data_IF_493957638833
#
_entry.id   IF_493957638833
#
_cell.length_a   1.000
_cell.length_b   1.000
_cell.length_c   1.000
_cell.angle_alpha   90.00
_cell.angle_beta   90.00
_cell.angle_gamma   90.00
#
_symmetry.space_group_name_H-M   'P 1'
#
loop_
_entity.id
_entity.type
_entity.pdbx_description
1 polymer ?
#
# COMPACT_ATOMS: atom_id res chain seq x y z
N UNK A 1 37.12 -33.00 -47.99
CA UNK A 1 36.69 -32.95 -46.78
C UNK A 1 36.71 -32.52 -46.13
N UNK A 2 37.88 -31.32 -45.38
CA UNK A 2 38.44 -30.40 -44.57
C UNK A 2 37.24 -29.14 -44.97
N UNK A 3 37.50 -28.74 -46.34
CA UNK A 3 36.68 -27.45 -47.01
C UNK A 3 34.99 -27.67 -46.40
N UNK A 4 34.50 -28.79 -47.14
CA UNK A 4 33.25 -29.50 -46.82
C UNK A 4 32.65 -29.06 -45.76
N UNK A 5 33.82 -29.44 -44.48
CA UNK A 5 33.21 -29.51 -43.11
C UNK A 5 33.19 -27.48 -42.66
N UNK A 6 34.24 -27.17 -43.18
CA UNK A 6 33.99 -25.83 -42.92
C UNK A 6 32.72 -25.10 -43.44
N UNK A 7 32.43 -25.48 -44.42
CA UNK A 7 30.96 -24.87 -44.79
C UNK A 7 30.12 -25.39 -44.47
N UNK A 8 30.03 -26.54 -44.09
CA UNK A 8 28.59 -27.04 -43.08
C UNK A 8 28.96 -25.93 -41.99
N UNK A 9 29.60 -25.71 -41.13
CA UNK A 9 29.90 -25.21 -39.31
C UNK A 9 29.68 -23.89 -39.73
N UNK A 10 30.09 -23.21 -41.19
CA UNK A 10 29.52 -21.38 -41.03
C UNK A 10 27.67 -21.94 -41.44
N UNK A 11 27.67 -22.54 -41.85
CA UNK A 11 25.68 -22.96 -42.63
C UNK A 11 25.60 -23.27 -41.26
N UNK A 12 25.68 -24.34 -40.34
CA UNK A 12 25.25 -24.21 -39.29
C UNK A 12 25.04 -22.96 -38.15
N UNK A 13 26.51 -22.17 -37.67
CA UNK A 13 26.49 -20.71 -37.30
C UNK A 13 25.33 -20.11 -37.97
N UNK A 14 25.28 -20.03 -39.14
CA UNK A 14 24.18 -18.86 -39.64
C UNK A 14 22.68 -19.43 -39.46
N UNK A 15 22.21 -20.19 -39.42
CA UNK A 15 21.25 -21.53 -38.90
C UNK A 15 21.06 -21.01 -37.53
N UNK A 16 21.55 -21.07 -36.93
CA UNK A 16 21.66 -20.38 -35.20
C UNK A 16 21.48 -19.58 -35.43
N UNK A 17 22.41 -18.61 -35.96
CA UNK A 17 22.34 -16.71 -35.78
C UNK A 17 20.91 -16.56 -36.27
N UNK A 18 20.65 -17.27 -37.12
CA UNK A 18 19.18 -17.06 -37.80
C UNK A 18 18.05 -17.46 -36.78
N UNK A 19 18.20 -18.50 -36.30
CA UNK A 19 17.02 -19.20 -35.33
C UNK A 19 17.28 -18.16 -33.63
N UNK A 20 18.04 -17.83 -33.35
CA UNK A 20 18.20 -16.53 -32.50
C UNK A 20 18.40 -15.19 -32.49
N UNK A 21 18.43 -15.26 -33.98
CA UNK A 21 17.81 -13.70 -34.59
C UNK A 21 16.59 -13.65 -35.26
N UNK A 22 15.60 -14.39 -35.37
CA UNK A 22 15.06 -14.43 -35.56
C UNK A 22 13.98 -14.13 -34.05
N UNK A 23 13.70 -12.88 -34.26
CA UNK A 23 12.93 -12.26 -32.88
C UNK A 23 11.76 -12.86 -33.77
N UNK A 24 10.93 -13.76 -32.80
CA UNK A 24 9.50 -14.06 -32.93
C UNK A 24 8.78 -13.33 -32.40
N UNK A 25 8.61 -12.52 -33.58
CA UNK A 25 7.44 -11.09 -33.20
C UNK A 25 5.94 -11.67 -33.82
N UNK A 26 5.81 -12.92 -33.29
CA UNK A 26 4.43 -13.00 -32.91
C UNK A 26 3.67 -11.99 -32.49
N UNK A 27 2.66 -11.22 -32.53
CA UNK A 27 2.34 -10.20 -31.70
C UNK A 27 1.63 -11.39 -30.41
N UNK A 28 1.54 -11.69 -28.84
CA UNK A 28 1.16 -12.54 -28.45
C UNK A 28 -0.12 -12.12 -27.65
N UNK A 29 -0.87 -13.03 -27.91
CA UNK A 29 -2.60 -12.59 -27.84
C UNK A 29 -2.85 -13.45 -26.51
N UNK A 30 -2.70 -12.97 -25.51
CA UNK A 30 -3.08 -13.14 -23.99
C UNK A 30 -4.58 -13.37 -24.09
N UNK A 31 -4.96 -14.41 -23.18
CA UNK A 31 -6.10 -14.42 -23.05
C UNK A 31 -6.93 -13.59 -21.86
N UNK A 32 -7.66 -12.86 -22.45
CA UNK A 32 -8.39 -12.03 -21.06
C UNK A 32 -8.65 -12.64 -19.37
N UNK A 33 -8.06 -11.46 -18.77
CA UNK A 33 -8.05 -12.01 -17.46
C UNK A 33 -9.24 -11.57 -17.09
N UNK A 34 -10.00 -12.07 -16.29
CA UNK A 34 -11.00 -11.52 -15.18
C UNK A 34 -10.71 -9.76 -14.35
N UNK A 35 -11.19 -9.03 -14.52
CA UNK A 35 -11.27 -7.60 -14.10
C UNK A 35 -10.82 -8.07 -12.41
N UNK A 36 -9.68 -6.98 -11.92
CA UNK A 36 -9.28 -6.81 -10.46
C UNK A 36 -10.07 -5.63 -10.04
N UNK A 37 -10.86 -5.97 -8.63
CA UNK A 37 -11.83 -4.41 -8.42
C UNK A 37 -11.59 -5.02 -7.03
N UNK A 38 -11.09 -6.26 -5.99
CA UNK A 38 -11.45 -6.29 -4.95
C UNK A 38 -10.49 -7.59 -4.24
N UNK A 39 -10.03 -7.74 -2.88
CA UNK A 39 -9.10 -8.60 -2.50
C UNK A 39 -10.06 -10.18 -3.24
N UNK A 40 -10.99 -10.31 -2.90
CA UNK A 40 -11.97 -11.53 -2.99
C UNK A 40 -11.89 -12.44 -4.37
N UNK A 41 -11.51 -11.34 -5.30
CA UNK A 41 -10.93 -12.22 -6.22
C UNK A 41 -9.84 -11.86 -6.49
N UNK A 42 -8.88 -11.70 -5.55
CA UNK A 42 -7.47 -11.56 -5.81
C UNK A 42 -6.53 -12.75 -6.18
N UNK A 43 -6.94 -14.34 -5.18
CA UNK A 43 -6.25 -15.31 -5.36
C UNK A 43 -6.75 -16.05 -7.09
N UNK A 44 -7.76 -15.56 -7.47
CA UNK A 44 -8.17 -16.40 -8.61
C UNK A 44 -7.71 -15.43 -10.01
N UNK A 45 -7.38 -14.24 -9.61
CA UNK A 45 -7.07 -13.30 -10.48
C UNK A 45 -5.24 -13.50 -10.83
N UNK A 46 -4.43 -13.71 -9.52
CA UNK A 46 -3.22 -14.19 -9.23
C UNK A 46 -3.04 -15.58 -9.80
N UNK A 47 -3.73 -16.32 -10.07
CA UNK A 47 -3.75 -17.54 -10.45
C UNK A 47 -3.88 -17.70 -11.69
N UNK A 48 -4.54 -16.91 -12.44
CA UNK A 48 -5.16 -16.81 -13.75
C UNK A 48 -4.20 -16.17 -14.74
N UNK A 49 -3.28 -14.84 -13.86
CA UNK A 49 -2.36 -13.91 -14.22
C UNK A 49 -1.15 -14.91 -14.84
N UNK A 50 -0.48 -15.53 -13.82
CA UNK A 50 0.61 -16.16 -13.20
C UNK A 50 0.47 -17.44 -14.71
N UNK A 51 -0.74 -18.37 -14.70
CA UNK A 51 -1.03 -19.28 -15.58
C UNK A 51 -1.15 -18.68 -17.34
N UNK A 52 -1.47 -17.18 -17.39
CA UNK A 52 -1.36 -16.56 -18.67
C UNK A 52 0.35 -16.66 -19.17
N UNK A 53 1.23 -16.21 -18.01
CA UNK A 53 2.63 -15.93 -18.06
C UNK A 53 3.13 -16.84 -18.72
N UNK A 54 2.56 -18.31 -17.62
CA UNK A 54 4.02 -19.51 -17.68
C UNK A 54 4.28 -19.96 -19.02
N UNK A 55 3.26 -20.16 -19.77
CA UNK A 55 3.54 -20.39 -21.70
C UNK A 55 4.75 -19.86 -22.20
N UNK A 56 4.70 -18.29 -21.76
CA UNK A 56 5.68 -17.81 -22.34
C UNK A 56 6.91 -17.31 -21.60
N UNK A 57 7.17 -17.88 -21.06
CA UNK A 57 8.30 -17.86 -19.83
C UNK A 57 8.48 -16.18 -19.45
N UNK A 58 7.13 -15.99 -19.50
CA UNK A 58 7.39 -14.33 -18.57
C UNK A 58 7.31 -13.74 -17.05
N UNK A 59 6.74 -15.60 -16.36
CA UNK A 59 6.55 -14.45 -15.40
C UNK A 59 7.80 -14.31 -14.25
N UNK A 60 9.16 -14.24 -14.52
CA UNK A 60 10.19 -13.45 -14.31
C UNK A 60 10.48 -12.29 -13.93
N UNK A 61 9.99 -11.40 -14.88
CA UNK A 61 9.33 -10.20 -15.22
C UNK A 61 7.89 -9.53 -13.91
N UNK A 62 7.98 -10.93 -12.80
CA UNK A 62 6.83 -10.03 -12.05
C UNK A 62 7.10 -11.60 -10.60
N UNK A 63 8.40 -12.20 -10.61
CA UNK A 63 8.64 -12.57 -9.31
C UNK A 63 10.16 -11.92 -9.19
N UNK A 64 10.81 -11.39 -10.23
CA UNK A 64 12.27 -11.13 -10.01
C UNK A 64 12.43 -9.58 -10.56
N UNK A 65 12.91 -8.59 -10.39
CA UNK A 65 13.85 -7.57 -10.82
C UNK A 65 14.75 -8.24 -11.99
N UNK A 66 14.55 -8.10 -13.61
CA UNK A 66 14.90 -8.54 -14.73
C UNK A 66 15.64 -7.33 -15.21
N UNK A 67 16.99 -7.59 -15.17
CA UNK A 67 18.33 -6.53 -15.43
C UNK A 67 17.98 -6.13 -16.92
N UNK A 68 18.11 -4.89 -17.14
CA UNK A 68 18.30 -4.37 -18.41
C UNK A 68 19.59 -4.64 -18.98
N UNK A 69 19.55 -5.21 -20.22
CA UNK A 69 20.57 -5.74 -21.20
C UNK A 69 21.61 -4.97 -21.50
N UNK A 70 22.93 -5.10 -21.46
CA UNK A 70 23.80 -3.75 -21.63
C UNK A 70 23.95 -3.55 -22.74
N UNK A 71 23.91 -4.70 -23.84
CA UNK A 71 24.03 -4.36 -25.41
C UNK A 71 22.74 -3.36 -25.85
N UNK A 72 22.40 -1.91 -25.96
CA UNK A 72 20.68 -1.68 -26.11
C UNK A 72 20.30 -2.09 -28.12
N UNK A 73 21.48 -2.76 -28.60
CA UNK A 73 20.79 -2.67 -29.79
C UNK A 73 20.82 -4.62 -30.00
N UNK A 74 21.22 -5.15 -29.37
CA UNK A 74 20.60 -6.58 -29.13
C UNK A 74 19.49 -6.86 -29.36
N UNK A 75 19.17 -8.30 -29.90
CA UNK A 75 17.93 -8.56 -29.45
C UNK A 75 17.37 -8.93 -28.42
N UNK A 76 18.60 -9.14 -27.60
CA UNK A 76 18.19 -9.50 -26.00
C UNK A 76 17.52 -8.34 -25.70
N UNK A 77 17.83 -7.12 -25.62
CA UNK A 77 17.02 -5.59 -25.48
C UNK A 77 15.66 -5.46 -26.01
N UNK A 78 15.76 -6.09 -27.35
CA UNK A 78 14.40 -5.82 -27.68
C UNK A 78 13.49 -6.60 -27.21
N UNK A 79 13.98 -7.97 -27.21
CA UNK A 79 13.08 -9.43 -26.12
C UNK A 79 12.59 -8.42 -24.92
N UNK A 80 13.48 -8.10 -24.28
CA UNK A 80 13.82 -7.43 -22.76
C UNK A 80 12.12 -6.30 -23.24
N UNK A 81 12.18 -5.41 -23.76
CA UNK A 81 11.49 -4.55 -23.52
C UNK A 81 10.07 -5.03 -24.17
N UNK A 82 10.15 -5.75 -25.08
CA UNK A 82 8.59 -6.61 -25.33
C UNK A 82 8.31 -7.47 -24.19
N UNK A 83 9.02 -7.94 -23.99
CA UNK A 83 8.41 -8.76 -22.73
C UNK A 83 7.71 -8.10 -21.95
N UNK A 84 8.53 -7.20 -21.02
CA UNK A 84 8.29 -6.69 -19.90
C UNK A 84 7.15 -5.59 -20.38
N UNK A 85 7.04 -4.99 -21.61
CA UNK A 85 5.96 -4.21 -21.87
C UNK A 85 4.47 -5.30 -21.87
N UNK A 86 4.48 -6.17 -22.36
CA UNK A 86 3.51 -7.33 -22.50
C UNK A 86 2.93 -7.73 -21.15
N UNK A 87 3.53 -7.60 -20.65
CA UNK A 87 3.34 -8.02 -18.66
C UNK A 87 3.01 -6.79 -18.41
N UNK A 88 2.79 -5.60 -18.75
CA UNK A 88 2.69 -4.49 -17.90
C UNK A 88 1.24 -4.06 -18.57
N UNK A 89 1.38 -4.27 -20.13
CA UNK A 89 0.21 -4.23 -20.34
C UNK A 89 -1.51 -4.99 -19.78
N UNK A 90 -0.43 -6.71 -20.03
CA UNK A 90 -1.63 -7.37 -19.15
C UNK A 90 -2.07 -7.01 -17.83
N UNK A 91 -0.97 -6.85 -17.01
CA UNK A 91 -1.57 -6.22 -15.67
C UNK A 91 -2.69 -5.31 -15.81
N UNK A 92 -2.33 -4.22 -16.29
CA UNK A 92 -3.18 -2.61 -16.04
C UNK A 92 -4.04 -2.81 -16.95
N UNK A 93 -4.46 -3.74 -17.80
CA UNK A 93 -5.68 -3.85 -18.55
C UNK A 93 -6.53 -4.84 -17.76
N UNK A 94 -5.80 -5.44 -16.61
CA UNK A 94 -6.61 -6.41 -16.00
C UNK A 94 -7.12 -5.74 -14.60
N UNK A 95 -6.47 -4.36 -14.56
CA UNK A 95 -6.83 -3.79 -12.95
C UNK A 95 -8.16 -2.74 -13.06
N UNK A 96 -8.80 -2.46 -12.40
CA UNK A 96 -10.08 -1.66 -12.53
C UNK A 96 -9.96 0.22 -11.72
N UNK A 97 -10.49 0.92 -12.43
CA UNK A 97 -9.62 2.33 -12.25
C UNK A 97 -10.20 2.60 -10.69
N UNK A 98 -10.75 1.60 -9.54
CA UNK A 98 -10.57 1.83 -8.14
C UNK A 98 -9.00 1.59 -7.83
N UNK A 99 -8.74 0.15 -8.13
CA UNK A 99 -7.56 -0.46 -7.76
C UNK A 99 -6.00 0.23 -8.43
N UNK A 100 -6.62 0.84 -9.54
CA UNK A 100 -5.51 1.87 -10.40
C UNK A 100 -5.48 3.14 -9.41
N UNK A 101 -6.01 3.40 -9.30
CA UNK A 101 -6.20 5.10 -8.18
C UNK A 101 -5.31 4.59 -6.92
N UNK A 102 -5.57 3.66 -5.94
CA UNK A 102 -5.29 3.50 -4.74
C UNK A 102 -3.31 3.24 -5.17
N UNK A 103 -3.17 2.03 -6.29
CA UNK A 103 -1.88 2.27 -6.80
C UNK A 103 -0.95 3.27 -6.49
N UNK A 104 -1.60 4.65 -7.13
CA UNK A 104 -1.33 5.68 -7.49
C UNK A 104 -0.96 6.51 -6.08
N UNK A 105 -1.89 6.16 -5.04
CA UNK A 105 -2.14 6.75 -3.88
C UNK A 105 -1.11 6.24 -2.77
N UNK A 106 -0.62 5.19 -3.36
CA UNK A 106 0.23 4.53 -2.25
C UNK A 106 1.77 4.40 -3.21
N UNK A 107 1.73 5.54 -3.99
CA UNK A 107 3.47 5.96 -4.36
C UNK A 107 3.52 5.33 -5.74
N UNK A 108 2.96 4.45 -6.50
CA UNK A 108 2.83 3.94 -7.77
C UNK A 108 2.91 5.27 -8.67
N UNK A 109 3.95 5.32 -9.49
CA UNK A 109 4.21 6.12 -10.83
C UNK A 109 4.27 4.96 -12.11
N UNK A 110 2.81 5.20 -12.49
CA UNK A 110 2.41 4.57 -14.36
C UNK A 110 3.53 5.05 -15.23
N UNK A 111 4.12 5.64 -15.05
CA UNK A 111 5.54 6.46 -16.30
C UNK A 111 6.47 4.59 -16.45
N UNK A 112 6.61 4.85 -15.16
CA UNK A 112 7.81 3.98 -14.71
C UNK A 112 7.67 2.68 -15.76
N UNK A 113 6.46 1.82 -16.16
CA UNK A 113 6.38 0.59 -16.69
C UNK A 113 7.06 -0.37 -16.40
N UNK A 114 7.61 -0.68 -14.98
CA UNK A 114 8.26 -1.70 -14.82
C UNK A 114 7.01 -2.39 -14.24
N UNK A 115 6.75 -3.82 -14.69
CA UNK A 115 6.16 -5.50 -14.37
C UNK A 115 6.18 -5.70 -13.16
N UNK A 116 7.22 -5.39 -12.69
CA UNK A 116 7.72 -5.95 -11.29
C UNK A 116 6.78 -5.63 -9.91
N UNK A 117 7.38 -3.95 -10.10
CA UNK A 117 6.87 -2.70 -9.71
C UNK A 117 5.06 -2.63 -9.43
N UNK A 118 5.13 -2.83 -10.83
CA UNK A 118 3.36 -2.47 -10.95
C UNK A 118 2.94 -3.98 -10.01
N UNK A 119 3.15 -5.06 -10.36
CA UNK A 119 2.62 -6.13 -9.49
C UNK A 119 2.65 -6.08 -8.07
N UNK A 120 3.14 -5.85 -7.93
CA UNK A 120 3.83 -5.73 -6.39
C UNK A 120 3.10 -4.66 -5.49
N UNK A 121 2.65 -3.18 -6.15
CA UNK A 121 1.65 -2.17 -5.85
C UNK A 121 0.34 -3.11 -5.94
N UNK A 122 -0.14 -3.81 -6.81
CA UNK A 122 -1.10 -4.50 -6.63
C UNK A 122 -1.70 -5.21 -5.42
N UNK A 123 -0.56 -5.74 -5.15
CA UNK A 123 -1.23 -6.46 -3.72
C UNK A 123 -1.25 -5.50 -3.22
N UNK A 124 -0.11 -4.06 -2.91
CA UNK A 124 -0.61 -3.25 -1.44
C UNK A 124 -1.35 -2.58 -1.68
N UNK A 125 -2.31 -2.37 -3.13
CA UNK A 125 -3.80 -1.34 -3.12
C UNK A 125 -4.63 -2.56 -2.97
N UNK A 126 -4.65 -3.61 -2.59
CA UNK A 126 -5.48 -4.41 -2.06
C UNK A 126 -5.52 -5.12 -0.36
N UNK A 127 -4.61 -4.82 -0.04
CA UNK A 127 -3.84 -5.59 1.45
C UNK A 127 -4.07 -4.14 2.28
N UNK A 128 -4.57 -2.91 1.65
CA UNK A 128 -4.46 -1.83 2.35
C UNK A 128 -6.22 -2.06 3.11
N UNK A 129 -6.73 -3.09 2.74
CA UNK A 129 -8.34 -2.85 2.48
C UNK A 129 -8.70 -4.04 2.78
N UNK A 130 -8.19 -5.29 3.79
CA UNK A 130 -8.98 -6.51 4.08
C UNK A 130 -9.96 -5.92 5.50
N UNK A 131 -11.17 -6.00 4.85
CA UNK A 131 -11.90 -5.63 6.22
C UNK A 131 -11.82 -6.21 7.26
N UNK A 132 -11.11 -7.33 7.69
CA UNK A 132 -10.32 -7.96 8.63
C UNK A 132 -9.53 -6.96 9.29
N UNK A 133 -8.84 -5.80 8.62
CA UNK A 133 -7.51 -5.21 8.98
C UNK A 133 -7.91 -4.10 9.22
N UNK A 134 -9.53 -3.63 8.36
CA UNK A 134 -9.79 -2.03 9.09
C UNK A 134 -10.86 -1.99 10.17
N UNK A 135 -11.40 -4.01 10.65
CA UNK A 135 -12.08 -4.29 11.94
C UNK A 135 -11.07 -4.08 12.85
N UNK A 136 -9.90 -4.71 12.87
CA UNK A 136 -9.02 -5.31 13.94
C UNK A 136 -8.81 -3.98 14.07
N UNK A 137 -8.36 -3.01 13.64
CA UNK A 137 -7.79 -0.94 12.99
C UNK A 137 -8.67 -0.50 14.15
N UNK A 138 -10.25 -0.98 13.80
CA UNK A 138 -11.37 -0.41 14.48
C UNK A 138 -11.67 -0.90 16.31
N UNK A 139 -11.10 -2.06 16.32
CA UNK A 139 -11.34 -2.89 17.54
C UNK A 139 -10.10 -2.18 18.18
N UNK A 140 -9.26 -2.07 17.64
CA UNK A 140 -7.63 -1.40 18.33
C UNK A 140 -7.46 -0.20 19.40
N UNK A 141 -8.35 0.80 18.01
CA UNK A 141 -8.66 2.45 17.98
C UNK A 141 -9.56 2.41 19.48
N UNK A 142 -10.83 1.54 19.81
CA UNK A 142 -11.84 1.65 20.73
C UNK A 142 -11.25 0.82 22.11
N UNK A 143 -10.01 0.44 21.76
CA UNK A 143 -9.97 -0.82 22.81
C UNK A 143 -8.61 0.00 23.53
N UNK A 144 -7.90 0.90 22.93
CA UNK A 144 -6.44 1.64 23.25
C UNK A 144 -7.24 2.27 24.77
N UNK A 145 -6.19 1.90 25.61
CA UNK A 145 -5.98 2.71 26.71
C UNK A 145 -4.57 3.16 27.37
N UNK A 146 -4.45 4.80 28.27
CA UNK A 146 -3.09 5.29 28.20
C UNK A 146 -1.92 4.56 29.00
N UNK A 147 -2.67 3.77 29.89
CA UNK A 147 -1.99 3.06 30.81
C UNK A 147 -1.34 1.79 30.14
N UNK A 148 -1.49 1.37 28.68
CA UNK A 148 -0.52 0.38 27.92
C UNK A 148 0.70 1.35 27.25
N UNK A 149 0.88 2.62 27.71
CA UNK A 149 1.87 3.51 26.76
C UNK A 149 2.42 3.67 28.45
N UNK A 150 4.29 4.21 27.66
CA UNK A 150 4.54 4.48 29.43
C UNK A 150 4.49 6.39 29.15
N UNK A 151 3.86 6.81 28.13
CA UNK A 151 3.78 8.51 28.53
C UNK A 151 2.42 8.47 27.59
N UNK A 152 1.78 9.41 27.57
CA UNK A 152 0.90 9.99 27.00
C UNK A 152 0.56 10.35 25.55
N UNK A 153 1.81 11.22 25.39
CA UNK A 153 2.08 11.46 24.21
C UNK A 153 2.17 10.58 22.97
N UNK A 154 2.95 8.85 23.51
CA UNK A 154 2.63 8.13 22.55
C UNK A 154 1.75 7.33 22.50
N UNK A 155 0.67 7.37 23.38
CA UNK A 155 -0.99 7.14 22.84
C UNK A 155 -1.61 7.87 22.30
N UNK A 156 -1.43 9.05 22.32
CA UNK A 156 -2.00 10.11 21.39
C UNK A 156 -1.69 9.95 19.78
N UNK A 157 -0.34 9.96 20.03
CA UNK A 157 0.38 9.76 18.59
C UNK A 157 -0.23 8.33 17.45
N UNK A 158 -0.41 7.27 18.78
CA UNK A 158 -1.02 6.03 18.17
C UNK A 158 -2.33 6.08 17.85
N UNK A 159 -3.13 6.98 18.54
CA UNK A 159 -4.79 7.45 18.04
C UNK A 159 -5.04 8.19 16.52
N UNK A 160 -3.91 8.98 16.65
CA UNK A 160 -3.64 9.41 15.07
C UNK A 160 -3.29 8.84 14.03
N UNK A 161 -2.05 8.09 14.58
CA UNK A 161 -2.01 6.92 13.46
C UNK A 161 -2.68 5.93 13.12
N UNK A 162 -4.22 5.71 13.86
CA UNK A 162 -4.84 4.44 13.75
C UNK A 162 -6.04 5.08 12.88
N UNK A 163 -6.47 6.52 13.33
CA UNK A 163 -7.21 7.71 12.44
C UNK A 163 -6.79 7.74 10.97
N UNK A 164 -5.45 7.80 10.50
CA UNK A 164 -5.17 7.97 9.60
C UNK A 164 -5.26 6.59 8.94
N UNK A 165 -4.95 5.68 8.98
CA UNK A 165 -5.13 4.48 8.67
C UNK A 165 -6.66 3.96 8.66
N UNK A 166 -7.51 4.22 9.06
CA UNK A 166 -8.86 4.40 8.98
C UNK A 166 -9.76 5.35 8.15
N UNK A 167 -9.16 6.55 8.23
CA UNK A 167 -9.54 7.47 7.40
C UNK A 167 -9.37 7.50 5.87
N UNK A 168 -8.08 6.98 5.25
CA UNK A 168 -8.03 6.47 4.11
C UNK A 168 -8.84 5.75 3.33
N UNK A 169 -9.89 4.90 4.02
CA UNK A 169 -10.53 3.68 3.64
C UNK A 169 -12.07 4.21 3.61
N UNK A 170 -12.92 5.48 3.78
CA UNK A 170 -13.80 6.00 3.42
C UNK A 170 -14.49 5.35 4.53
N UNK A 171 -14.14 5.22 5.72
CA UNK A 171 -14.91 4.90 7.06
C UNK A 171 -15.15 5.98 7.34
N UNK A 172 -16.86 6.10 7.48
CA UNK A 172 -17.37 7.77 8.24
C UNK A 172 -17.78 7.34 9.60
N UNK A 173 -16.55 7.23 10.20
CA UNK A 173 -16.64 6.87 11.88
C UNK A 173 -17.52 8.48 12.65
N UNK A 174 -18.35 8.18 13.14
CA UNK A 174 -18.84 9.62 13.53
C UNK A 174 -17.58 10.29 14.28
N UNK A 175 -16.90 11.69 14.16
CA UNK A 175 -16.21 11.98 14.81
C UNK A 175 -16.07 12.27 15.96
N UNK A 176 -17.81 12.87 16.65
CA UNK A 176 -17.27 12.91 18.16
C UNK A 176 -17.97 12.14 18.95
N UNK A 177 -18.01 10.57 18.37
CA UNK A 177 -17.96 9.02 19.12
C UNK A 177 -16.27 8.99 19.23
N UNK A 178 -15.08 8.97 18.12
CA UNK A 178 -14.20 8.84 18.00
C UNK A 178 -14.01 9.66 19.42
N UNK A 179 -13.57 11.06 19.30
CA UNK A 179 -13.44 12.04 20.27
C UNK A 179 -13.98 11.66 21.58
N UNK A 180 -15.23 10.85 22.14
CA UNK A 180 -15.53 10.83 23.08
C UNK A 180 -15.39 9.64 23.77
N UNK A 181 -14.39 8.76 23.00
CA UNK A 181 -13.51 7.53 23.29
C UNK A 181 -12.36 8.06 23.58
N UNK A 182 -12.16 8.40 23.33
CA UNK A 182 -9.94 9.29 23.33
C UNK A 182 -10.57 9.94 24.83
N UNK A 183 -11.63 10.95 25.33
CA UNK A 183 -11.75 11.47 26.48
C UNK A 183 -12.13 10.64 27.44
N UNK A 184 -13.17 9.57 27.10
CA UNK A 184 -12.89 8.39 28.17
C UNK A 184 -12.23 7.76 28.49
N UNK A 185 -11.15 7.63 27.89
CA UNK A 185 -9.69 6.50 28.25
C UNK A 185 -9.27 6.94 28.91
N UNK A 186 -8.91 8.99 28.65
CA UNK A 186 -7.58 9.88 29.52
C UNK A 186 -8.26 9.93 31.44
N UNK A 187 -10.06 9.54 30.89
CA UNK A 187 -10.75 10.03 32.18
C UNK A 187 -10.23 9.75 33.76
N UNK A 188 -9.60 8.90 33.84
CA UNK A 188 -8.92 8.38 35.23
C UNK A 188 -7.66 8.61 35.77
N UNK A 189 -6.83 9.41 34.57
CA UNK A 189 -5.77 10.01 34.78
C UNK A 189 -5.74 11.61 34.75
N UNK A 190 -6.73 12.31 33.99
CA UNK A 190 -7.25 13.79 33.65
C UNK A 190 -8.56 14.09 33.70
N UNK A 191 -9.13 13.62 34.82
CA UNK A 191 -11.01 14.05 35.18
C UNK A 191 -10.83 15.14 34.67
N UNK A 192 -10.25 16.45 35.03
CA UNK A 192 -10.42 17.94 35.37
C UNK A 192 -10.53 18.39 33.61
N UNK A 193 -9.19 17.53 32.87
CA UNK A 193 -8.92 17.60 30.81
C UNK A 193 -10.07 17.40 30.68
N UNK A 194 -10.81 16.11 30.89
CA UNK A 194 -11.33 15.40 30.22
C UNK A 194 -13.03 16.03 30.69
N UNK A 195 -13.39 16.52 31.71
CA UNK A 195 -14.79 17.49 31.91
C UNK A 195 -14.54 18.55 30.92
N UNK A 196 -13.38 19.05 31.21
CA UNK A 196 -13.55 20.42 30.20
C UNK A 196 -13.97 20.10 28.80
N UNK A 197 -12.97 19.03 28.12
CA UNK A 197 -13.36 19.14 26.63
C UNK A 197 -14.34 17.96 26.41
N UNK A 198 -14.84 17.08 27.50
CA UNK A 198 -16.32 16.92 26.97
C UNK A 198 -17.58 18.17 26.88
N UNK A 199 -17.37 19.03 27.67
CA UNK A 199 -17.87 20.35 27.77
C UNK A 199 -17.73 21.03 25.88
N UNK A 200 -16.42 20.97 25.97
CA UNK A 200 -16.31 21.59 24.72
C UNK A 200 -16.68 20.89 23.10
N UNK A 201 -16.89 19.81 23.21
CA UNK A 201 -17.21 18.67 22.46
C UNK A 201 -19.02 19.32 22.23
N UNK A 202 -19.54 18.94 23.43
CA UNK A 202 -21.18 19.13 23.38
C UNK A 202 -21.57 20.22 22.74
N UNK A 203 -20.83 21.62 23.29
CA UNK A 203 -21.12 22.67 22.74
C UNK A 203 -20.67 23.04 21.04
N UNK A 204 -19.51 22.34 20.69
CA UNK A 204 -19.40 22.41 19.08
C UNK A 204 -20.65 21.66 18.47
N UNK A 205 -21.09 20.29 18.98
CA UNK A 205 -21.92 19.59 18.30
C UNK A 205 -23.19 20.21 17.93
N UNK A 206 -23.36 20.87 19.59
CA UNK A 206 -24.87 21.68 19.58
C UNK A 206 -24.99 22.78 18.46
N UNK A 207 -24.14 23.61 18.47
CA UNK A 207 -23.65 24.79 17.53
C UNK A 207 -23.36 24.48 15.97
N UNK A 208 -23.38 23.07 15.60
CA UNK A 208 -23.21 22.79 14.26
C UNK A 208 -21.71 22.75 13.48
N UNK A 209 -20.79 22.61 14.59
CA UNK A 209 -19.21 23.02 14.10
C UNK A 209 -18.73 21.71 13.88
N UNK A 210 -17.99 21.72 12.54
CA UNK A 210 -16.95 21.06 12.49
C UNK A 210 -16.51 20.84 13.01
N UNK A 211 -15.72 19.31 13.72
CA UNK A 211 -14.32 18.77 14.49
C UNK A 211 -13.87 18.15 13.12
N UNK A 212 -12.34 18.13 14.03
CA UNK A 212 -11.37 17.54 13.57
C UNK A 212 -10.69 16.68 14.51
N UNK A 213 -10.48 15.37 14.47
CA UNK A 213 -10.10 15.16 15.55
C UNK A 213 -8.59 15.32 15.85
N UNK A 214 -7.56 15.24 14.89
CA UNK A 214 -6.23 15.49 14.72
C UNK A 214 -6.08 16.94 15.57
N UNK A 215 -7.04 18.04 15.03
CA UNK A 215 -6.49 19.21 16.32
C UNK A 215 -6.73 19.57 17.83
N UNK A 216 -7.87 18.53 17.49
CA UNK A 216 -8.72 17.96 18.86
C UNK A 216 -7.68 17.17 20.44
N UNK A 217 -7.09 16.18 19.57
CA UNK A 217 -5.84 15.41 19.76
C UNK A 217 -4.40 16.26 19.99
N UNK A 218 -4.58 17.01 19.21
CA UNK A 218 -3.44 18.20 19.55
C UNK A 218 -3.78 18.84 20.96
N UNK A 219 -4.43 19.82 21.11
CA UNK A 219 -4.39 20.36 21.75
C UNK A 219 -4.96 19.57 23.53
N UNK A 220 -5.54 18.00 23.12
CA UNK A 220 -5.53 17.48 24.41
C UNK A 220 -4.35 16.78 25.19
N UNK A 221 -3.17 16.62 24.07
CA UNK A 221 -1.94 16.15 24.46
C UNK A 221 -1.39 17.08 25.31
N UNK A 222 -1.80 18.32 24.75
CA UNK A 222 -0.61 19.52 25.31
C UNK A 222 -1.37 19.96 27.15
N UNK A 223 -2.62 19.61 26.64
CA UNK A 223 -3.60 19.67 28.78
C UNK A 223 -2.86 19.11 29.08
N UNK A 224 -2.81 17.43 28.87
CA UNK A 224 -2.60 16.44 29.67
C UNK A 224 -0.98 16.87 29.93
N UNK A 225 -0.08 17.20 29.26
CA UNK A 225 1.74 17.14 29.66
C UNK A 225 1.25 18.50 30.07
N UNK A 226 1.23 19.14 30.38
CA UNK A 226 0.98 20.62 31.43
C UNK A 226 0.23 19.84 32.59
N UNK A 227 -0.52 19.20 32.59
CA UNK A 227 -1.18 18.79 34.01
C UNK A 227 0.10 17.51 34.67
N UNK A 228 0.81 16.89 33.84
CA UNK A 228 1.87 15.82 34.11
C UNK A 228 3.04 16.75 34.96
N UNK A 229 3.09 17.98 34.22
CA UNK A 229 4.08 18.90 34.71
C UNK A 229 4.31 19.47 35.74
N UNK A 230 2.90 19.94 36.18
CA UNK A 230 2.27 20.86 37.41
C UNK A 230 2.30 19.68 38.70
N UNK A 231 1.66 18.72 38.32
CA UNK A 231 1.83 17.38 39.82
C UNK A 231 3.44 17.03 39.69
N UNK A 232 3.94 16.54 38.72
CA UNK A 232 5.40 16.84 39.15
C UNK A 232 5.88 17.95 40.01
N UNK A 233 6.03 19.13 39.55
CA UNK A 233 6.30 20.16 40.48
C UNK A 233 5.89 20.29 42.07
N UNK A 234 4.44 20.04 42.30
CA UNK A 234 4.08 19.94 43.68
C UNK A 234 4.40 18.94 44.83
N UNK A 235 4.82 17.63 43.65
CA UNK A 235 5.46 16.62 44.08
C UNK A 235 7.19 16.93 45.04
N UNK A 236 7.59 17.33 44.20
CA UNK A 236 8.58 18.07 44.55
C UNK A 236 9.20 19.12 45.42
N UNK A 237 7.96 20.02 45.78
CA UNK A 237 7.86 21.11 47.06
C UNK A 237 7.40 20.37 48.33
N UNK A 238 7.01 19.14 48.15
CA UNK A 238 6.54 18.74 49.18
C UNK A 238 7.53 17.85 49.97
N UNK A 239 8.67 17.23 49.17
CA UNK A 239 9.96 16.35 49.52
C UNK A 239 10.96 17.42 50.00
#
# INVERSE_FOLDING_TARGET
VKEELRKGNKRLVSLVKKWNGAAHTEKRTFKALPLLDLETNFQVWRSRFRATLAPYKLLRYVDDEVPEPQDKKSAEQFNWNTDGRDVFRLLTASITDPVWSRMVIFGWNPKDGDPHDTYCNVFDALQGRSENMNRLRTQEFFSLRPESFGMIDAYFDRICTLRQELGDDDVENNVATEIKTVLSAIKHKYPQVMERNMRKLQESVAAGKYLILGFFVRDLTLECLEDDFEQSLLRVRME
#
